data_IF_666525392724
#
_entry.id   IF_666525392724
#
_cell.length_a   1.000
_cell.length_b   1.000
_cell.length_c   1.000
_cell.angle_alpha   90.00
_cell.angle_beta   90.00
_cell.angle_gamma   90.00
#
_symmetry.space_group_name_H-M   'P 1'
#
loop_
_entity.id
_entity.type
_entity.pdbx_description
1 polymer ?
#
# COMPACT_ATOMS: atom_id res chain seq x y z
N UNK A 1 -25.37 -27.52 10.50
CA UNK A 1 -24.66 -26.00 11.07
C UNK A 1 -23.31 -26.49 10.45
N UNK A 2 -23.12 -25.65 9.65
CA UNK A 2 -21.06 -25.68 9.33
C UNK A 2 -20.50 -24.37 9.90
N UNK A 3 -19.56 -24.05 10.72
CA UNK A 3 -19.50 -23.06 11.16
C UNK A 3 -18.12 -22.87 10.00
N UNK A 4 -18.30 -21.89 9.01
CA UNK A 4 -17.80 -21.04 8.71
C UNK A 4 -16.76 -19.77 9.28
N UNK A 5 -15.71 -20.83 9.81
CA UNK A 5 -14.53 -20.00 10.63
C UNK A 5 -13.89 -19.30 9.77
N UNK A 6 -14.26 -17.83 9.54
CA UNK A 6 -13.63 -16.77 8.82
C UNK A 6 -12.21 -16.99 8.24
N UNK A 7 -11.85 -16.89 7.41
CA UNK A 7 -10.83 -16.44 6.23
C UNK A 7 -11.09 -14.84 6.85
N UNK A 8 -9.98 -14.40 7.22
CA UNK A 8 -9.47 -12.64 7.60
C UNK A 8 -9.93 -11.82 5.97
N UNK A 9 -10.90 -12.00 6.02
CA UNK A 9 -10.48 -11.64 4.07
C UNK A 9 -11.25 -10.22 4.33
N UNK A 10 -10.02 -9.46 3.60
CA UNK A 10 -10.61 -7.83 3.43
C UNK A 10 -12.14 -7.64 2.45
N UNK A 11 -12.77 -7.43 3.46
CA UNK A 11 -14.68 -7.35 3.06
C UNK A 11 -14.34 -6.01 2.26
N UNK A 12 -15.07 -6.29 0.94
CA UNK A 12 -15.75 -5.31 -0.03
C UNK A 12 -16.18 -4.62 0.59
N UNK A 13 -16.95 -4.00 1.95
CA UNK A 13 -17.17 -3.42 2.83
C UNK A 13 -16.15 -2.21 3.33
N UNK A 14 -14.88 -2.69 3.26
CA UNK A 14 -14.19 -2.01 4.42
C UNK A 14 -13.09 -1.74 3.40
N UNK A 15 -12.73 -2.13 1.76
CA UNK A 15 -11.93 -1.20 0.96
C UNK A 15 -12.41 -0.35 0.11
N UNK A 16 -13.51 -0.30 -0.11
CA UNK A 16 -14.63 0.87 -0.70
C UNK A 16 -14.68 1.90 0.37
N UNK A 17 -14.81 1.34 1.72
CA UNK A 17 -15.66 2.39 3.03
C UNK A 17 -14.14 3.12 2.76
N UNK A 18 -13.11 2.58 2.94
CA UNK A 18 -12.32 3.11 3.07
C UNK A 18 -11.45 4.58 2.10
N UNK A 19 -11.48 3.83 0.79
CA UNK A 19 -11.58 5.07 -0.61
C UNK A 19 -12.68 5.39 -0.98
N UNK A 20 -13.90 5.27 -0.38
CA UNK A 20 -15.05 6.47 -0.31
C UNK A 20 -14.87 7.36 0.37
N UNK A 21 -13.97 6.89 1.26
CA UNK A 21 -14.22 8.07 3.34
C UNK A 21 -12.77 8.72 2.41
N UNK A 22 -11.99 8.47 1.82
CA UNK A 22 -10.47 9.02 1.72
C UNK A 22 -10.14 9.55 0.22
N UNK A 23 -11.19 9.16 -0.35
CA UNK A 23 -10.72 9.49 -1.84
C UNK A 23 -10.86 11.19 -2.36
N UNK A 24 -11.67 11.72 -1.72
CA UNK A 24 -12.00 13.22 -2.15
C UNK A 24 -11.53 14.39 -0.98
N UNK A 25 -10.74 13.39 0.03
CA UNK A 25 -10.51 14.42 1.19
C UNK A 25 -8.96 14.50 1.23
N UNK A 26 -7.95 13.24 0.19
CA UNK A 26 -6.85 13.21 0.84
C UNK A 26 -5.33 13.37 -0.39
N UNK A 27 -6.21 14.47 -1.63
CA UNK A 27 -5.59 14.45 -2.48
C UNK A 27 -3.97 14.53 -2.46
N UNK A 28 -3.38 15.56 -1.63
CA UNK A 28 -2.05 15.62 -1.35
C UNK A 28 -1.44 14.60 -0.63
N UNK A 29 -1.90 13.51 0.15
CA UNK A 29 -1.25 12.75 0.65
C UNK A 29 -0.82 11.68 -0.04
N UNK A 30 -2.13 11.31 -0.95
CA UNK A 30 -1.86 10.52 -2.35
C UNK A 30 -1.03 10.67 -3.38
N UNK A 31 -1.00 12.42 -3.58
CA UNK A 31 0.29 13.11 -4.44
C UNK A 31 1.34 12.88 -3.64
N UNK A 32 1.65 13.09 -2.37
CA UNK A 32 2.92 12.76 -1.45
C UNK A 32 3.22 11.53 -1.24
N UNK A 33 2.75 10.38 -1.39
CA UNK A 33 2.89 8.99 -1.03
C UNK A 33 3.07 8.77 -2.68
N UNK A 34 2.41 9.13 -4.00
CA UNK A 34 3.27 8.97 -5.39
C UNK A 34 4.40 9.44 -5.62
N UNK A 35 4.66 10.52 -5.26
CA UNK A 35 5.71 11.02 -5.76
C UNK A 35 6.92 10.39 -5.28
N UNK A 36 6.81 9.76 -3.83
CA UNK A 36 7.94 8.74 -2.89
C UNK A 36 8.07 7.30 -3.63
N UNK A 37 7.02 6.95 -4.19
CA UNK A 37 6.56 5.36 -4.53
C UNK A 37 7.08 5.62 -6.06
N UNK A 38 7.03 6.71 -7.15
CA UNK A 38 7.16 6.81 -8.30
C UNK A 38 8.79 6.85 -9.12
N UNK A 39 9.43 7.68 -8.17
CA UNK A 39 10.49 7.48 -8.52
C UNK A 39 11.68 6.60 -8.66
N UNK A 40 10.73 5.14 -8.03
CA UNK A 40 11.52 4.23 -7.59
C UNK A 40 10.88 3.08 -8.81
N UNK A 41 10.07 3.13 -9.64
CA UNK A 41 9.07 2.68 -10.29
C UNK A 41 9.64 2.77 -11.94
N UNK A 42 10.25 1.65 -13.00
CA UNK A 42 9.90 1.80 -13.73
C UNK A 42 9.81 1.71 -15.63
N UNK A 43 9.77 1.28 -16.41
CA UNK A 43 9.05 1.29 -17.35
C UNK A 43 7.60 0.59 -17.21
N UNK A 44 7.95 -0.97 -16.65
CA UNK A 44 6.31 -1.46 -16.16
C UNK A 44 6.35 -1.68 -14.88
N UNK A 45 5.27 -1.37 -14.53
CA UNK A 45 4.42 -1.02 -12.80
C UNK A 45 3.45 -2.33 -12.59
N UNK A 46 3.62 -3.22 -11.69
CA UNK A 46 2.41 -4.33 -11.06
C UNK A 46 2.00 -3.43 -9.69
N UNK A 47 0.74 -2.97 -9.36
CA UNK A 47 0.06 -3.12 -8.00
C UNK A 47 -0.76 -3.69 -7.82
N UNK A 48 -0.43 -4.21 -6.61
CA UNK A 48 -0.82 -5.55 -5.52
C UNK A 48 -1.78 -4.52 -4.94
N UNK A 49 -2.83 -4.88 -4.89
CA UNK A 49 -4.28 -4.86 -4.06
C UNK A 49 -4.59 -3.35 -3.96
N UNK A 50 -4.92 -2.86 -5.69
CA UNK A 50 -4.69 -1.96 -6.32
C UNK A 50 -6.65 -1.12 -5.74
N UNK A 51 -7.57 -2.19 -4.96
CA UNK A 51 -8.59 -1.79 -4.67
C UNK A 51 -9.41 -1.25 -6.26
N UNK A 52 -9.95 0.06 -6.32
CA UNK A 52 -10.69 0.62 -7.29
C UNK A 52 -9.71 1.41 -7.82
N UNK A 53 -7.95 1.35 -8.32
CA UNK A 53 -7.25 1.82 -8.76
C UNK A 53 -7.25 3.53 -8.31
N UNK A 54 -7.08 3.97 -7.51
CA UNK A 54 -7.55 5.51 -7.18
C UNK A 54 -5.40 5.71 -7.21
N UNK A 55 -5.14 5.02 -6.84
CA UNK A 55 -3.28 5.41 -6.66
C UNK A 55 -2.71 4.78 -8.29
N UNK A 56 -2.93 3.97 -8.67
CA UNK A 56 -2.64 3.62 -10.22
C UNK A 56 -3.09 4.36 -11.06
N UNK A 57 -4.08 5.58 -10.92
CA UNK A 57 -4.32 6.38 -11.68
C UNK A 57 -3.44 7.67 -11.97
N UNK A 58 -2.82 7.56 -10.96
CA UNK A 58 -1.55 8.86 -11.14
C UNK A 58 -0.87 8.29 -12.04
N UNK A 59 -0.51 6.90 -12.59
CA UNK A 59 0.79 6.58 -13.26
C UNK A 59 0.58 7.16 -14.95
N UNK A 60 1.19 7.57 -15.53
CA UNK A 60 1.32 8.45 -16.76
C UNK A 60 2.92 8.13 -17.67
N UNK A 61 2.63 7.82 -18.70
CA UNK A 61 3.78 7.06 -19.16
C UNK A 61 4.78 5.93 -18.87
N UNK A 62 4.11 5.40 -18.41
CA UNK A 62 4.66 3.67 -18.32
C UNK A 62 4.37 2.83 -19.58
N UNK A 63 4.95 2.23 -19.93
CA UNK A 63 5.06 0.76 -21.36
C UNK A 63 4.10 -0.20 -21.27
N UNK A 64 4.07 -0.27 -19.79
CA UNK A 64 2.55 -1.24 -19.41
C UNK A 64 2.41 -0.82 -17.75
N UNK A 65 0.88 -1.09 -17.15
CA UNK A 65 0.68 -0.81 -16.08
C UNK A 65 -0.24 -1.99 -16.02
N UNK A 66 0.04 -3.10 -14.64
CA UNK A 66 -0.80 -3.85 -14.51
C UNK A 66 -1.26 -3.67 -12.95
N UNK A 67 -2.78 -3.57 -12.39
CA UNK A 67 -3.38 -3.29 -11.62
C UNK A 67 -3.91 -4.49 -11.41
N UNK A 68 -3.83 -4.99 -9.81
CA UNK A 68 -4.56 -6.39 -9.42
C UNK A 68 -5.01 -6.07 -7.89
N UNK A 69 -5.90 -6.78 -7.73
CA UNK A 69 -7.00 -7.26 -6.53
C UNK A 69 -7.01 -8.58 -6.38
N UNK A 70 -7.45 -9.05 -5.29
CA UNK A 70 -7.88 -9.82 -4.69
C UNK A 70 -9.41 -10.06 -4.99
N UNK A 71 -10.31 -8.84 -4.67
CA UNK A 71 -11.29 -9.35 -5.05
C UNK A 71 -11.87 -8.74 -6.54
N UNK A 72 -12.97 -9.89 -7.23
CA UNK A 72 -12.90 -9.78 -8.68
C UNK A 72 -13.92 -8.24 -9.29
N UNK A 73 -14.40 -7.91 -8.11
CA UNK A 73 -15.72 -6.70 -8.21
C UNK A 73 -14.31 -5.26 -8.34
N UNK A 74 -13.49 -5.30 -7.48
CA UNK A 74 -12.55 -4.21 -7.44
C UNK A 74 -11.81 -4.52 -9.09
N UNK A 75 -11.58 -5.83 -9.81
CA UNK A 75 -11.07 -6.35 -10.79
C UNK A 75 -11.53 -5.33 -11.82
N UNK A 76 -13.30 -5.44 -12.13
CA UNK A 76 -14.24 -5.48 -12.93
C UNK A 76 -14.20 -3.66 -12.71
N UNK A 77 -14.33 -3.06 -11.80
CA UNK A 77 -14.34 -2.00 -11.69
C UNK A 77 -13.11 -1.19 -12.25
N UNK A 78 -11.88 -1.46 -11.90
CA UNK A 78 -10.82 -1.11 -12.72
C UNK A 78 -10.50 -1.61 -13.93
N UNK A 79 -11.25 -2.79 -14.67
CA UNK A 79 -11.54 -2.71 -15.99
C UNK A 79 -12.46 -1.46 -16.70
N UNK A 80 -13.24 -0.92 -16.15
CA UNK A 80 -14.21 -0.26 -16.89
C UNK A 80 -13.67 1.45 -16.20
N UNK A 81 -12.81 1.42 -15.53
CA UNK A 81 -12.31 3.10 -15.23
C UNK A 81 -11.10 3.42 -16.00
N UNK A 82 -9.96 2.07 -16.47
CA UNK A 82 -9.28 2.08 -17.64
C UNK A 82 -9.52 1.55 -18.66
N UNK A 83 -10.47 1.48 -19.33
CA UNK A 83 -10.81 1.25 -20.56
C UNK A 83 -10.19 1.65 -21.68
N UNK A 84 -9.94 3.42 -21.60
CA UNK A 84 -9.30 4.54 -22.90
C UNK A 84 -7.91 4.28 -22.23
N UNK A 85 -7.43 3.41 -21.74
CA UNK A 85 -5.83 3.01 -21.50
C UNK A 85 -5.36 1.84 -21.74
N UNK A 86 -4.79 1.24 -23.28
CA UNK A 86 -4.68 0.03 -23.45
C UNK A 86 -3.23 -0.27 -22.93
N UNK A 87 -2.35 0.76 -22.33
CA UNK A 87 -1.22 0.22 -21.74
C UNK A 87 -1.88 -0.40 -20.35
N UNK A 88 -2.75 0.13 -19.95
CA UNK A 88 -3.03 -0.70 -17.99
C UNK A 88 -4.06 -1.95 -18.74
N UNK A 89 -3.75 -2.83 -17.39
CA UNK A 89 -4.16 -4.36 -17.10
C UNK A 89 -4.73 -4.70 -16.37
N UNK A 90 -6.26 -4.99 -15.81
CA UNK A 90 -6.75 -5.25 -14.99
C UNK A 90 -6.74 -6.38 -14.54
N UNK A 91 -5.88 -7.51 -13.46
CA UNK A 91 -6.61 -8.80 -12.61
C UNK A 91 -6.26 -8.78 -12.08
N UNK A 92 -6.81 -10.27 -11.91
CA UNK A 92 -7.05 -10.65 -10.10
C UNK A 92 -5.97 -11.51 -9.61
N UNK A 93 -5.49 -11.30 -8.38
CA UNK A 93 -4.14 -11.70 -7.57
C UNK A 93 -4.65 -12.20 -6.59
N UNK A 94 -4.39 -13.11 -6.15
CA UNK A 94 -4.04 -13.80 -4.61
C UNK A 94 -2.55 -13.78 -4.05
N UNK A 95 -2.44 -13.32 -3.34
CA UNK A 95 -0.84 -13.31 -2.56
C UNK A 95 -0.75 -14.64 -1.64
N UNK A 96 -1.83 -14.68 -1.24
CA UNK A 96 -1.98 -15.99 -0.74
C UNK A 96 -2.28 -17.45 -1.47
N UNK A 97 -2.37 -17.40 -2.39
CA UNK A 97 -2.69 -18.40 -3.86
C UNK A 97 -1.62 -18.83 -4.39
N UNK A 98 -1.68 -19.16 -5.59
CA UNK A 98 -1.00 -19.76 -6.45
C UNK A 98 -0.46 -18.72 -7.12
N UNK A 99 0.59 -18.01 -6.92
CA UNK A 99 0.90 -16.46 -7.58
C UNK A 99 1.23 -17.24 -9.52
N UNK A 100 0.64 -16.52 -10.14
CA UNK A 100 0.73 -16.74 -11.56
C UNK A 100 1.14 -15.45 -12.46
N UNK A 101 2.14 -15.54 -13.13
CA UNK A 101 2.48 -14.15 -13.85
C UNK A 101 1.53 -13.85 -14.71
N UNK A 102 1.29 -12.45 -14.24
CA UNK A 102 -0.06 -12.45 -15.45
C UNK A 102 0.76 -11.71 -16.82
N UNK A 103 0.91 -12.11 -17.72
CA UNK A 103 1.48 -11.62 -18.84
C UNK A 103 3.18 -11.24 -18.88
N UNK A 104 3.54 -12.14 -18.25
CA UNK A 104 5.30 -11.91 -18.12
C UNK A 104 5.73 -10.91 -16.86
N UNK A 105 6.88 -10.48 -16.27
CA UNK A 105 7.26 -10.08 -14.99
C UNK A 105 7.44 -8.82 -15.48
N UNK A 106 7.61 -7.85 -14.12
CA UNK A 106 8.02 -6.27 -14.59
C UNK A 106 8.99 -5.68 -14.02
N UNK A 107 8.97 -4.34 -14.37
CA UNK A 107 10.44 -4.07 -13.65
C UNK A 107 10.16 -3.47 -12.52
N UNK A 108 9.12 -3.33 -11.99
CA UNK A 108 8.68 -2.46 -10.55
C UNK A 108 7.43 -3.52 -10.27
N UNK A 109 7.58 -4.16 -8.99
CA UNK A 109 6.37 -4.23 -8.52
C UNK A 109 5.68 -3.22 -7.38
N UNK A 110 4.57 -2.55 -7.40
CA UNK A 110 4.31 -1.68 -6.04
C UNK A 110 3.19 -2.41 -4.94
N UNK A 111 3.38 -2.44 -3.82
CA UNK A 111 2.00 -2.53 -2.80
C UNK A 111 2.00 -1.78 -1.80
N UNK A 112 1.01 -0.84 -1.71
CA UNK A 112 0.28 0.05 -0.81
C UNK A 112 -0.70 -0.48 -0.29
N UNK A 113 -0.43 -0.26 1.73
CA UNK A 113 -1.36 -1.26 2.29
C UNK A 113 -1.96 -2.70 2.03
N UNK A 114 -0.66 -3.38 1.51
CA UNK A 114 -1.01 -4.97 1.46
C UNK A 114 -0.55 -5.69 2.54
N UNK A 115 1.05 -5.86 2.60
CA UNK A 115 1.54 -6.99 3.44
C UNK A 115 1.26 -7.06 5.11
N UNK A 116 0.65 -6.02 5.77
CA UNK A 116 0.04 -5.58 6.54
C UNK A 116 -1.47 -6.69 7.22
N UNK A 117 -1.96 -6.95 5.81
CA UNK A 117 -3.29 -8.26 5.81
C UNK A 117 -2.80 -9.71 5.87
N UNK A 118 -1.41 -9.66 5.64
CA UNK A 118 -0.65 -11.17 5.41
C UNK A 118 0.24 -11.35 6.29
N UNK A 119 -0.50 -12.81 6.89
CA UNK A 119 0.77 -13.28 8.37
C UNK A 119 1.41 -14.07 7.99
N UNK A 120 2.16 -14.64 6.63
CA UNK A 120 3.32 -14.90 6.28
C UNK A 120 3.80 -13.93 5.59
N UNK A 121 4.12 -12.76 5.61
CA UNK A 121 4.76 -11.90 4.68
C UNK A 121 6.27 -12.25 4.03
N UNK A 122 7.21 -12.89 4.89
CA UNK A 122 8.31 -13.07 3.67
C UNK A 122 7.95 -14.20 2.63
N UNK A 123 6.51 -14.88 2.75
CA UNK A 123 6.01 -15.90 2.06
C UNK A 123 5.49 -14.81 1.01
N UNK A 124 4.72 -13.87 1.21
CA UNK A 124 3.98 -12.84 0.08
C UNK A 124 5.46 -12.12 -0.96
N UNK A 125 6.08 -12.10 0.04
CA UNK A 125 7.24 -10.69 -0.70
C UNK A 125 8.59 -12.47 -1.36
N UNK A 126 8.26 -13.33 -1.32
CA UNK A 126 8.60 -14.42 -2.44
C UNK A 126 7.65 -14.64 -3.39
N UNK A 127 6.56 -14.72 -3.10
CA UNK A 127 5.79 -14.33 -4.47
C UNK A 127 5.52 -13.46 -5.59
N UNK A 128 5.85 -12.03 -4.33
CA UNK A 128 5.65 -10.47 -5.58
C UNK A 128 7.62 -11.14 -6.15
N UNK A 129 8.13 -11.20 -5.79
CA UNK A 129 9.55 -11.47 -6.75
C UNK A 129 9.68 -12.36 -7.94
N UNK A 130 8.82 -13.18 -7.92
CA UNK A 130 8.69 -13.97 -9.35
C UNK A 130 7.53 -13.24 -10.33
N UNK A 131 7.17 -11.68 -9.90
CA UNK A 131 6.23 -11.32 -10.78
C UNK A 131 7.41 -10.24 -11.66
N UNK A 132 8.77 -9.45 -10.91
CA UNK A 132 9.60 -9.07 -11.10
C UNK A 132 10.90 -9.48 -12.01
N UNK A 133 10.88 -8.52 -12.49
CA UNK A 133 12.34 -8.89 -13.46
C UNK A 133 14.17 -8.98 -12.57
N UNK A 134 14.68 -10.29 -13.21
CA UNK A 134 16.00 -10.13 -12.35
C UNK A 134 16.41 -8.54 -12.26
N UNK A 135 16.54 -8.43 -11.24
CA UNK A 135 17.31 -6.71 -10.86
C UNK A 135 16.58 -5.76 -10.76
N UNK A 136 15.36 -6.31 -10.98
CA UNK A 136 13.91 -5.45 -11.19
C UNK A 136 13.50 -5.04 -9.64
N UNK A 137 12.69 -3.98 -8.76
CA UNK A 137 12.22 -3.65 -7.74
C UNK A 137 10.48 -3.94 -7.13
N UNK A 138 10.95 -4.28 -6.06
CA UNK A 138 9.73 -4.18 -4.98
C UNK A 138 9.50 -3.00 -4.29
N UNK A 139 8.40 -2.42 -4.09
CA UNK A 139 8.50 -0.92 -3.69
C UNK A 139 7.04 -0.88 -2.58
N UNK A 140 7.23 -1.11 -1.29
CA UNK A 140 6.39 -1.53 0.18
C UNK A 140 5.86 -0.01 0.75
N UNK A 141 4.61 0.33 0.87
CA UNK A 141 4.34 1.27 1.88
C UNK A 141 3.16 0.42 2.66
N UNK A 142 3.44 0.20 3.96
CA UNK A 142 3.06 -0.05 5.29
C UNK A 142 2.44 0.50 6.44
N UNK A 143 1.67 0.64 6.99
CA UNK A 143 1.80 0.94 8.03
C UNK A 143 2.25 1.01 9.18
N UNK A 144 3.05 1.97 10.07
CA UNK A 144 4.49 1.88 11.14
C UNK A 144 4.04 2.45 12.23
N UNK A 145 4.45 1.36 12.86
CA UNK A 145 4.71 1.63 14.51
C UNK A 145 3.64 0.30 14.69
N UNK A 146 3.74 -0.45 15.58
CA UNK A 146 2.35 -1.39 16.60
C UNK A 146 1.95 -0.47 17.93
N UNK A 147 2.64 0.95 17.82
CA UNK A 147 2.61 1.98 19.23
C UNK A 147 1.09 2.58 18.64
N UNK A 148 0.73 2.49 17.17
CA UNK A 148 0.29 3.27 16.56
C UNK A 148 -1.39 2.60 16.28
N UNK A 149 -0.90 0.62 16.32
CA UNK A 149 -2.11 -0.17 15.88
C UNK A 149 -3.74 0.11 17.19
N UNK A 150 -4.35 0.30 16.74
CA UNK A 150 -5.67 0.30 17.17
C UNK A 150 -6.95 -0.40 16.68
N UNK A 151 -8.34 -0.07 16.97
CA UNK A 151 -9.57 -0.54 16.80
C UNK A 151 -9.90 -0.09 14.94
N UNK A 152 -9.08 0.82 14.55
CA UNK A 152 -9.22 1.01 12.87
C UNK A 152 -8.30 -0.24 12.49
N UNK A 153 -7.40 -0.76 12.30
CA UNK A 153 -6.32 -1.62 12.26
C UNK A 153 -6.98 -2.81 12.14
N UNK A 154 -7.70 -3.36 13.57
CA UNK A 154 -8.47 -4.89 13.83
C UNK A 154 -9.48 -4.31 12.54
N UNK A 155 -10.43 -3.53 12.22
CA UNK A 155 -11.19 -3.50 11.10
C UNK A 155 -11.36 -3.82 10.58
N UNK A 156 -10.41 -3.35 9.77
CA UNK A 156 -9.39 -3.49 8.28
C UNK A 156 -8.33 -4.42 7.85
N UNK A 157 -8.95 -5.96 9.65
CA UNK A 157 -8.06 -6.71 9.35
C UNK A 157 -6.63 -7.00 8.91
N UNK A 158 -6.11 -5.69 9.74
CA UNK A 158 -4.10 -5.71 9.91
C UNK A 158 -4.02 -6.51 10.85
N UNK A 159 -3.29 -7.16 10.72
CA UNK A 159 -2.29 -8.46 11.60
C UNK A 159 -1.10 -8.00 12.68
N UNK A 160 -0.43 -6.69 11.42
CA UNK A 160 0.65 -6.43 12.28
C UNK A 160 0.86 -4.65 11.54
N UNK A 161 1.82 -3.88 12.26
CA UNK A 161 2.42 -2.65 11.48
C UNK A 161 4.02 -3.14 11.65
N UNK A 162 4.39 -2.34 11.26
CA UNK A 162 6.09 -2.18 10.40
C UNK A 162 6.76 -1.28 11.48
N UNK A 163 7.86 -1.78 11.57
CA UNK A 163 9.12 -0.62 12.26
C UNK A 163 10.06 -0.99 10.49
N UNK A 164 11.26 0.01 10.35
CA UNK A 164 12.22 -0.47 9.29
C UNK A 164 13.18 -1.47 9.88
N UNK A 165 13.25 -1.69 11.09
CA UNK A 165 13.56 -2.85 11.15
C UNK A 165 13.07 -4.63 10.65
N UNK A 166 11.53 -4.40 11.46
CA UNK A 166 11.17 -5.30 11.19
C UNK A 166 10.74 -5.97 9.93
N UNK A 167 10.77 -4.94 9.03
CA UNK A 167 10.16 -4.93 7.15
C UNK A 167 11.61 -5.37 6.52
N UNK A 168 12.43 -4.74 6.91
CA UNK A 168 13.80 -5.18 6.77
C UNK A 168 14.13 -6.44 6.36
N UNK A 169 14.05 -7.41 8.03
CA UNK A 169 13.75 -8.82 8.24
C UNK A 169 12.82 -9.72 7.25
N UNK A 170 11.86 -9.10 7.23
CA UNK A 170 10.96 -9.72 6.14
C UNK A 170 11.90 -9.64 4.73
N UNK A 171 11.87 -8.60 4.21
CA UNK A 171 12.60 -8.18 3.02
C UNK A 171 13.05 -9.93 2.65
N UNK A 172 14.41 -9.35 3.76
CA UNK A 172 15.91 -10.47 4.03
C UNK A 172 15.64 -11.63 3.61
N UNK A 173 14.56 -12.13 5.09
CA UNK A 173 14.08 -13.23 4.90
C UNK A 173 13.47 -13.66 3.55
N UNK A 174 12.49 -13.27 2.83
CA UNK A 174 12.44 -13.45 1.39
C UNK A 174 13.64 -13.74 0.46
N UNK A 175 14.60 -13.49 0.78
CA UNK A 175 15.82 -13.96 -0.02
C UNK A 175 16.10 -12.36 -0.85
N UNK A 176 15.78 -11.12 -0.69
CA UNK A 176 15.40 -9.97 -1.40
C UNK A 176 16.63 -8.82 -0.90
N UNK A 177 17.21 -8.24 -1.68
CA UNK A 177 18.16 -7.18 -1.01
C UNK A 177 17.58 -5.79 -0.62
N UNK A 178 17.55 -5.72 0.61
CA UNK A 178 16.63 -4.29 1.04
C UNK A 178 17.49 -3.16 0.54
N UNK A 179 17.18 -2.30 -0.47
CA UNK A 179 17.91 -1.17 -0.55
C UNK A 179 17.50 0.07 0.06
N UNK A 180 16.78 0.48 0.43
CA UNK A 180 15.96 1.32 1.17
C UNK A 180 14.81 1.25 2.14
N UNK A 181 14.89 1.20 3.64
CA UNK A 181 13.48 1.57 4.10
C UNK A 181 13.66 2.27 5.55
N UNK A 182 12.50 3.24 5.62
CA UNK A 182 12.35 4.32 6.32
C UNK A 182 10.99 4.52 6.89
N UNK A 183 11.21 5.18 7.93
CA UNK A 183 9.69 6.35 8.50
C UNK A 183 9.27 7.32 7.10
N UNK A 184 7.71 7.45 7.40
CA UNK A 184 7.46 8.51 6.06
C UNK A 184 6.12 8.81 7.06
N UNK A 185 6.02 9.71 7.00
CA UNK A 185 4.71 10.72 7.50
C UNK A 185 5.02 11.10 9.10
N UNK A 186 5.84 11.69 9.35
CA UNK A 186 5.84 11.66 10.84
C UNK A 186 4.68 12.59 11.82
N UNK A 187 3.82 13.36 10.44
CA UNK A 187 3.28 14.33 11.66
C UNK A 187 1.94 13.48 11.48
N UNK A 188 2.01 13.07 10.16
CA UNK A 188 0.64 12.16 10.51
C UNK A 188 1.10 10.70 11.52
N UNK A 189 2.10 10.39 12.19
CA UNK A 189 1.95 9.65 12.98
C UNK A 189 1.97 9.82 14.36
N UNK A 190 1.59 12.10 14.51
CA UNK A 190 1.37 12.21 15.62
C UNK A 190 -0.41 12.64 15.95
N UNK A 191 -0.87 12.80 14.42
CA UNK A 191 -1.66 13.10 14.47
C UNK A 191 -2.63 12.03 14.48
N UNK A 192 -2.43 10.59 14.03
CA UNK A 192 -3.01 9.58 14.24
C UNK A 192 -3.24 8.71 15.94
N UNK A 193 -1.64 9.08 16.37
CA UNK A 193 -1.80 8.88 17.82
C UNK A 193 -2.45 9.25 18.65
N UNK A 194 -2.96 11.04 17.80
CA UNK A 194 -4.01 11.70 18.80
C UNK A 194 -5.05 11.46 19.10
N UNK A 195 -5.77 11.08 17.92
CA UNK A 195 -6.95 10.60 17.23
C UNK A 195 -7.45 9.49 17.73
N UNK A 196 -6.29 8.02 17.66
CA UNK A 196 -6.50 7.04 18.31
C UNK A 196 -6.57 6.85 20.32
N UNK A 197 -5.84 8.00 20.80
CA UNK A 197 -6.02 8.32 21.77
C UNK A 197 -6.87 8.84 22.48
N UNK A 198 -7.41 9.52 22.04
CA UNK A 198 -8.48 10.65 22.42
C UNK A 198 -9.59 10.16 21.79
N UNK A 199 -10.21 9.37 20.96
CA UNK A 199 -11.29 10.12 20.12
C UNK A 199 -11.94 7.74 20.51
N UNK A 200 -11.22 6.99 20.35
CA UNK A 200 -11.91 5.71 20.14
C UNK A 200 -12.35 5.33 18.85
N UNK A 201 -12.15 6.49 17.71
CA UNK A 201 -12.93 6.55 16.36
C UNK A 201 -13.20 5.30 15.36
N UNK A 202 -13.90 4.85 15.52
CA UNK A 202 -14.56 4.15 14.25
C UNK A 202 -13.77 4.30 12.87
N UNK A 203 -14.02 6.06 12.38
CA UNK A 203 -13.99 6.33 10.78
C UNK A 203 -13.22 7.72 11.22
N UNK A 204 -12.13 7.72 10.95
CA UNK A 204 -11.51 9.32 10.32
C UNK A 204 -12.35 10.33 10.07
N UNK A 205 -12.81 11.51 10.60
CA UNK A 205 -13.81 12.42 10.50
C UNK A 205 -13.05 13.05 9.27
N UNK A 206 -14.08 13.11 7.94
CA UNK A 206 -13.58 13.33 6.76
C UNK A 206 -13.51 15.07 7.08
N UNK A 207 -14.10 15.57 8.03
CA UNK A 207 -13.57 17.47 7.92
C UNK A 207 -12.16 17.45 8.84
N UNK A 208 -11.57 16.44 9.45
CA UNK A 208 -10.31 16.43 10.13
C UNK A 208 -9.01 15.84 9.26
N UNK A 209 -9.95 15.02 8.47
CA UNK A 209 -8.70 14.28 6.93
C UNK A 209 -9.04 15.60 6.00
N UNK A 210 -9.48 16.42 5.52
CA UNK A 210 -9.16 17.33 4.30
C UNK A 210 -8.47 18.76 5.34
N UNK A 211 -8.39 19.04 7.00
CA UNK A 211 -7.56 19.71 7.39
C UNK A 211 -6.57 19.64 7.80
N UNK A 212 -5.78 18.03 7.69
CA UNK A 212 -5.36 17.22 7.54
C UNK A 212 -4.73 17.63 6.03
N UNK A 213 -4.79 16.79 5.26
CA UNK A 213 -4.27 16.88 3.68
C UNK A 213 -3.91 18.18 3.13
N UNK A 214 -4.91 19.34 3.47
CA UNK A 214 -4.56 20.59 3.24
C UNK A 214 -3.33 21.21 4.10
N UNK A 215 -3.17 20.93 5.48
CA UNK A 215 -2.45 21.68 6.08
C UNK A 215 -0.92 20.89 6.59
N UNK A 216 -1.39 19.88 7.06
CA UNK A 216 -0.13 19.48 7.96
C UNK A 216 0.53 18.56 6.65
N UNK A 217 0.31 17.80 5.60
CA UNK A 217 0.79 17.28 4.53
C UNK A 217 1.56 18.26 3.87
N UNK A 218 1.68 18.77 3.45
CA UNK A 218 2.33 19.93 2.79
C UNK A 218 3.75 20.37 3.61
N UNK A 219 3.20 20.82 5.22
CA UNK A 219 4.27 20.80 5.88
C UNK A 219 4.99 20.00 6.06
N UNK A 220 4.74 18.23 6.32
CA UNK A 220 5.48 16.97 6.39
C UNK A 220 6.42 16.99 4.87
N UNK A 221 5.47 16.83 3.87
CA UNK A 221 6.94 17.03 2.58
C UNK A 221 7.84 17.68 2.37
N UNK A 222 7.46 18.88 2.37
CA UNK A 222 8.55 20.34 3.05
C UNK A 222 9.32 19.38 3.73
N UNK A 223 9.86 19.01 5.07
CA UNK A 223 10.55 18.29 6.21
C UNK A 223 11.11 17.31 5.79
N UNK A 224 10.29 16.61 5.26
CA UNK A 224 10.68 15.34 4.98
C UNK A 224 11.50 14.99 3.49
N UNK A 225 11.19 16.58 2.66
CA UNK A 225 12.78 16.55 1.15
C UNK A 225 13.86 16.66 2.74
N UNK A 226 14.21 17.18 3.37
CA UNK A 226 15.41 17.28 4.15
C UNK A 226 15.84 16.37 5.07
N UNK A 227 14.99 15.83 6.00
CA UNK A 227 15.34 15.16 7.08
C UNK A 227 14.46 13.59 6.99
N UNK A 228 15.27 12.72 7.12
CA UNK A 228 13.96 11.40 7.55
C UNK A 228 13.56 11.49 8.80
N UNK A 229 12.78 11.03 9.06
CA UNK A 229 12.11 11.64 10.17
C UNK A 229 12.16 10.18 11.30
N UNK A 230 12.80 10.15 12.46
CA UNK A 230 12.94 8.96 13.34
C UNK A 230 11.97 7.80 13.38
N UNK A 231 10.41 8.13 13.02
CA UNK A 231 9.40 7.66 13.24
C UNK A 231 8.40 7.84 11.94
N UNK A 232 7.28 7.76 11.67
CA UNK A 232 6.06 8.09 11.07
C UNK A 232 4.96 6.56 11.08
N UNK A 233 4.13 7.83 10.27
CA UNK A 233 2.37 6.83 10.36
C UNK A 233 2.52 5.39 9.64
N UNK A 234 3.85 5.58 8.62
CA UNK A 234 4.07 4.41 7.94
C UNK A 234 5.14 4.22 6.84
N UNK A 235 6.04 3.23 7.14
CA UNK A 235 7.15 2.49 6.27
C UNK A 235 7.20 2.54 4.94
N UNK A 236 8.18 3.40 4.67
CA UNK A 236 8.34 2.93 2.88
C UNK A 236 9.68 1.55 2.80
N UNK A 237 10.14 1.11 1.55
CA UNK A 237 10.98 0.08 1.59
C UNK A 237 10.71 -0.14 0.40
N UNK A 238 12.12 -0.59 -0.33
CA UNK A 238 12.41 -0.50 -2.00
C UNK A 238 13.66 -1.72 -1.66
N UNK A 239 12.98 -2.69 -2.14
CA UNK A 239 13.80 -4.26 -2.20
C UNK A 239 14.28 -4.51 -3.80
N UNK A 240 14.87 -4.95 -3.97
CA UNK A 240 15.51 -5.63 -5.28
C UNK A 240 15.38 -7.38 -5.82
N UNK A 241 14.79 -7.74 -6.19
CA UNK A 241 15.10 -9.10 -7.00
C UNK A 241 16.60 -9.47 -7.36
N UNK A 242 17.64 -10.31 -6.86
CA UNK A 242 18.63 -10.80 -7.27
C UNK A 242 18.76 -11.71 -8.10
#
# INVERSE_FOLDING_TARGET
>A
MSDDAGTGAFTQATGRTLEDASGTHQRRYRAYQFDLIARHCGPSVLEVGAGLGEFASQFTGLDRLVVTDVDPDCVRQMTDRFADRPEVEARQLDLQGSVTPVGGPVSTVVAVNVLEHIEQDSAALRSLATLVEPGGSIVLWVPGYMQLYGDFDRRVGHVRRYTPRTLRSAIVGAGLVCQEVRPVNLLGAVAWWLAVRRGGVGAPNPRLLAIYDRTVVPVTRTVERWVTPPFGQSVLAVASVP
#
